data_IF_316412396605
#
_entry.id   IF_316412396605
#
_cell.length_a   1.000
_cell.length_b   1.000
_cell.length_c   1.000
_cell.angle_alpha   90.00
_cell.angle_beta   90.00
_cell.angle_gamma   90.00
#
_symmetry.space_group_name_H-M   'P 1'
#
loop_
_entity.id
_entity.type
_entity.pdbx_description
1 polymer ?
#
# COMPACT_ATOMS: atom_id res chain seq x y z
N UNK A 1 29.41 50.57 -24.27
CA UNK A 1 28.10 50.21 -23.35
C UNK A 1 28.49 50.96 -22.14
N UNK A 2 27.38 51.42 -21.65
CA UNK A 2 26.92 52.09 -20.81
C UNK A 2 26.23 51.39 -19.12
N UNK A 3 27.92 52.25 -18.38
CA UNK A 3 28.09 51.31 -16.80
C UNK A 3 26.35 50.49 -16.67
N UNK A 4 25.19 51.62 -16.50
CA UNK A 4 23.98 50.94 -16.19
C UNK A 4 23.44 49.71 -16.46
N UNK A 5 23.66 49.32 -18.17
CA UNK A 5 23.11 48.66 -18.65
C UNK A 5 24.29 46.91 -17.95
N UNK A 6 25.34 47.42 -17.89
CA UNK A 6 26.25 46.11 -17.17
C UNK A 6 25.81 45.80 -15.53
N UNK A 7 25.09 46.85 -15.20
CA UNK A 7 24.95 46.50 -13.82
C UNK A 7 23.28 45.73 -14.01
N UNK A 8 22.70 45.91 -14.95
CA UNK A 8 21.25 45.48 -15.00
C UNK A 8 21.09 43.83 -15.92
N UNK A 9 22.22 43.77 -16.22
CA UNK A 9 22.59 42.05 -17.02
C UNK A 9 23.34 41.29 -15.94
N UNK A 10 23.91 42.37 -14.58
CA UNK A 10 24.46 41.43 -13.09
C UNK A 10 23.42 40.76 -12.55
N UNK A 11 22.41 41.77 -12.53
CA UNK A 11 21.31 41.71 -12.13
C UNK A 11 20.25 40.65 -12.29
N UNK A 12 20.10 40.59 -13.41
CA UNK A 12 19.18 39.60 -14.67
C UNK A 12 19.49 37.98 -13.99
N UNK A 13 21.36 38.05 -14.32
CA UNK A 13 22.07 36.58 -14.14
C UNK A 13 21.76 36.39 -12.83
N UNK A 14 21.53 37.31 -11.51
CA UNK A 14 21.61 36.79 -10.34
C UNK A 14 20.30 36.44 -10.17
N UNK A 15 19.22 36.92 -10.55
CA UNK A 15 18.11 36.60 -10.09
C UNK A 15 17.69 35.57 -10.57
N UNK A 16 18.06 35.65 -12.17
CA UNK A 16 17.83 34.18 -12.80
C UNK A 16 18.26 32.69 -12.12
N UNK A 17 19.17 32.95 -11.85
CA UNK A 17 20.23 31.76 -10.79
C UNK A 17 19.49 31.77 -9.32
N UNK A 18 18.79 32.58 -8.41
CA UNK A 18 18.21 32.75 -7.51
C UNK A 18 16.40 31.90 -7.64
N UNK A 19 16.14 32.09 -8.43
CA UNK A 19 15.01 31.56 -9.29
C UNK A 19 15.04 29.60 -9.61
N UNK A 20 16.61 29.44 -10.21
CA UNK A 20 16.60 28.35 -10.80
C UNK A 20 16.87 27.46 -9.46
N UNK A 21 17.79 28.31 -8.12
CA UNK A 21 17.74 27.28 -7.16
C UNK A 21 17.07 27.44 -5.90
N UNK A 22 15.60 28.31 -6.80
CA UNK A 22 14.28 27.85 -5.68
C UNK A 22 13.54 26.83 -6.35
N UNK A 23 14.04 26.44 -7.72
CA UNK A 23 12.83 25.68 -8.46
C UNK A 23 13.74 24.03 -8.04
N UNK A 24 15.02 24.31 -7.96
CA UNK A 24 15.74 22.92 -7.44
C UNK A 24 15.52 22.58 -5.78
N UNK A 25 15.62 23.46 -5.05
CA UNK A 25 15.04 23.26 -3.81
C UNK A 25 13.70 22.55 -3.94
N UNK A 26 12.46 23.01 -4.80
CA UNK A 26 11.22 22.45 -4.69
C UNK A 26 11.37 20.96 -5.11
N UNK A 27 12.24 20.59 -6.07
CA UNK A 27 12.03 19.74 -6.68
C UNK A 27 12.79 18.59 -5.49
N UNK A 28 13.70 18.85 -5.08
CA UNK A 28 14.29 18.36 -3.98
C UNK A 28 13.65 17.36 -2.83
N UNK A 29 12.93 18.69 -2.44
CA UNK A 29 11.73 18.29 -1.25
C UNK A 29 10.28 17.17 -1.86
N UNK A 30 10.07 17.33 -2.98
CA UNK A 30 9.28 16.89 -3.89
C UNK A 30 9.41 15.95 -4.40
N UNK A 31 10.77 14.84 -4.30
CA UNK A 31 11.68 13.81 -4.28
C UNK A 31 11.27 12.82 -3.13
N UNK A 32 11.60 14.07 -2.09
CA UNK A 32 12.12 13.29 -1.03
C UNK A 32 11.07 12.79 -0.07
N UNK A 33 9.46 13.82 -0.65
CA UNK A 33 8.37 13.91 0.27
C UNK A 33 7.61 12.28 -0.58
N UNK A 34 7.63 12.28 -2.21
CA UNK A 34 7.07 11.08 -3.09
C UNK A 34 7.47 9.42 -2.84
N UNK A 35 9.16 9.39 -2.52
CA UNK A 35 9.83 8.40 -1.70
C UNK A 35 9.48 7.90 -0.60
N UNK A 36 8.65 8.67 0.34
CA UNK A 36 8.26 8.54 1.44
C UNK A 36 6.73 7.90 1.89
N UNK A 37 6.09 8.39 0.51
CA UNK A 37 4.95 8.61 0.92
C UNK A 37 4.35 7.44 0.26
N UNK A 38 4.60 5.97 -0.12
CA UNK A 38 4.27 4.80 -0.44
C UNK A 38 5.54 3.75 -0.03
N UNK A 39 5.08 3.00 0.83
CA UNK A 39 6.16 1.61 0.69
C UNK A 39 4.96 0.49 1.07
N UNK A 40 5.64 -0.85 -0.20
CA UNK A 40 4.98 -1.71 -0.16
C UNK A 40 5.99 -3.30 -1.00
N UNK A 41 6.25 -3.89 0.18
CA UNK A 41 6.91 -5.10 -0.35
C UNK A 41 7.16 -5.91 1.67
N UNK A 42 8.09 -6.98 1.16
CA UNK A 42 8.48 -8.20 2.14
C UNK A 42 8.78 -7.29 3.57
N UNK A 43 9.02 -7.77 4.21
CA UNK A 43 9.31 -7.15 5.73
C UNK A 43 10.86 -7.39 5.35
N UNK A 44 10.75 -8.27 5.70
CA UNK A 44 12.74 -8.36 5.27
C UNK A 44 13.19 -7.86 4.46
N UNK A 45 12.90 -7.16 3.53
CA UNK A 45 13.63 -6.27 2.46
C UNK A 45 13.37 -5.11 1.91
N UNK A 46 12.05 -4.71 3.40
CA UNK A 46 11.62 -3.73 3.46
C UNK A 46 12.23 -2.12 3.16
N UNK A 47 13.73 -2.28 3.52
CA UNK A 47 14.73 -1.24 3.74
C UNK A 47 15.51 -1.29 2.09
N UNK A 48 15.65 -2.05 1.60
CA UNK A 48 15.99 -2.71 0.42
C UNK A 48 15.17 -1.82 -0.65
N UNK A 49 13.33 -1.56 -0.48
CA UNK A 49 12.75 -1.64 -1.67
C UNK A 49 12.55 -0.16 -1.21
N UNK A 50 12.67 0.57 -0.07
CA UNK A 50 12.45 1.63 0.01
C UNK A 50 13.78 2.75 -0.74
N UNK A 51 14.85 1.99 -0.59
CA UNK A 51 16.03 2.29 -0.94
C UNK A 51 15.96 2.47 -2.74
N UNK A 52 15.82 1.72 -3.22
CA UNK A 52 15.15 1.54 -4.35
C UNK A 52 14.23 2.67 -4.66
N UNK A 53 13.49 2.31 -4.66
CA UNK A 53 12.21 3.66 -4.75
C UNK A 53 13.00 5.19 -4.55
N UNK A 54 13.60 5.49 -3.45
CA UNK A 54 14.16 6.71 -3.37
C UNK A 54 15.40 6.83 -4.87
N UNK A 55 15.83 5.82 -5.56
CA UNK A 55 16.44 5.84 -6.53
C UNK A 55 15.90 5.91 -7.53
N UNK A 56 15.00 5.75 -8.03
CA UNK A 56 14.00 5.94 -8.62
C UNK A 56 13.38 6.83 -8.81
N UNK A 57 12.86 7.77 -7.99
CA UNK A 57 12.19 9.10 -8.24
C UNK A 57 13.59 9.96 -7.81
N UNK A 58 14.70 10.14 -7.39
CA UNK A 58 15.80 10.73 -7.84
C UNK A 58 16.50 10.68 -9.24
N UNK A 59 16.01 10.25 -9.73
CA UNK A 59 16.23 10.11 -11.86
C UNK A 59 15.20 11.34 -12.05
N UNK A 60 14.27 11.06 -11.48
CA UNK A 60 12.87 12.09 -12.54
C UNK A 60 12.85 13.35 -12.60
N UNK A 61 12.29 13.93 -13.33
CA UNK A 61 12.30 15.51 -13.46
C UNK A 61 11.11 16.17 -12.78
N UNK A 62 11.07 17.45 -12.30
CA UNK A 62 10.15 18.09 -11.72
C UNK A 62 8.69 17.97 -12.56
N UNK A 63 8.38 17.91 -13.49
CA UNK A 63 7.21 17.62 -14.44
C UNK A 63 6.78 15.82 -14.44
N UNK A 64 7.92 15.08 -13.76
CA UNK A 64 7.28 13.76 -14.32
C UNK A 64 6.97 13.95 -13.04
N UNK A 65 7.39 14.17 -11.57
CA UNK A 65 7.11 13.93 -10.03
C UNK A 65 5.87 14.72 -10.19
N UNK A 66 6.07 16.11 -10.51
CA UNK A 66 4.06 16.29 -10.14
C UNK A 66 3.22 15.65 -11.11
N UNK A 67 3.40 15.07 -11.60
CA UNK A 67 2.44 13.96 -12.39
C UNK A 67 1.94 13.32 -11.58
N UNK A 68 2.96 12.56 -10.99
CA UNK A 68 3.02 11.21 -10.24
C UNK A 68 2.48 11.92 -8.72
N UNK A 69 2.71 12.80 -8.40
CA UNK A 69 1.96 13.37 -7.12
C UNK A 69 0.76 13.57 -7.40
N UNK A 70 0.06 14.76 -8.28
CA UNK A 70 -1.28 14.53 -8.79
C UNK A 70 -2.07 13.24 -9.63
N UNK A 71 -1.52 12.41 -9.69
CA UNK A 71 -2.35 11.16 -10.08
C UNK A 71 -2.31 10.15 -9.15
N UNK A 72 -1.44 10.12 -8.11
CA UNK A 72 -1.72 8.88 -7.06
C UNK A 72 -1.48 9.40 -5.60
N UNK A 73 -1.15 10.84 -5.25
CA UNK A 73 -1.28 11.07 -3.87
C UNK A 73 -1.67 12.57 -3.65
N UNK A 74 -2.16 13.36 -4.44
CA UNK A 74 -3.54 14.13 -4.39
C UNK A 74 -4.67 13.46 -4.99
N UNK A 75 -5.49 13.57 -3.84
CA UNK A 75 -7.13 13.06 -4.29
C UNK A 75 -7.84 13.86 -3.99
N UNK A 76 -9.26 14.05 -4.64
CA UNK A 76 -10.22 15.09 -4.43
C UNK A 76 -10.91 13.88 -2.99
N UNK A 77 -12.10 14.56 -2.37
CA UNK A 77 -12.90 13.68 -1.58
C UNK A 77 -13.80 13.06 -2.42
N UNK A 78 -14.37 13.61 -3.74
CA UNK A 78 -15.28 12.81 -4.41
C UNK A 78 -14.53 11.28 -5.13
N UNK A 79 -13.26 11.03 -5.20
CA UNK A 79 -12.87 10.40 -5.72
C UNK A 79 -12.08 9.06 -4.55
N UNK A 80 -11.91 9.61 -3.40
CA UNK A 80 -11.70 8.24 -2.22
C UNK A 80 -12.64 8.14 -1.90
N UNK A 81 -14.22 8.47 -1.76
CA UNK A 81 -15.46 7.93 -2.11
C UNK A 81 -15.83 6.63 -2.94
N UNK A 82 -15.06 6.58 -4.08
CA UNK A 82 -15.25 5.91 -5.10
C UNK A 82 -14.46 4.59 -4.92
N UNK A 83 -12.91 5.18 -4.26
CA UNK A 83 -11.92 3.92 -4.08
C UNK A 83 -12.02 2.60 -3.03
N UNK A 84 -13.43 2.64 -2.13
CA UNK A 84 -13.52 1.84 -0.70
C UNK A 84 -13.41 0.51 -1.78
N UNK A 85 -14.02 -0.08 -2.81
CA UNK A 85 -14.06 -1.04 -3.10
C UNK A 85 -13.93 -2.18 -3.88
N UNK A 86 -12.68 -1.52 -4.31
CA UNK A 86 -11.67 -2.22 -5.38
C UNK A 86 -10.35 -2.39 -4.90
N UNK A 87 -9.77 -1.90 -3.62
CA UNK A 87 -8.74 -2.65 -2.91
C UNK A 87 -8.25 -3.74 -2.03
N UNK A 88 -9.06 -4.80 -2.42
CA UNK A 88 -8.88 -6.07 -1.73
C UNK A 88 -8.02 -6.70 -3.44
N UNK A 89 -6.50 -5.98 -3.38
CA UNK A 89 -5.60 -6.50 -4.09
C UNK A 89 -6.07 -8.29 -4.31
N UNK A 90 -6.21 -8.74 -5.22
CA UNK A 90 -5.77 -10.04 -5.50
C UNK A 90 -4.13 -10.48 -5.64
N UNK A 91 -3.89 -10.35 -4.45
CA UNK A 91 -2.21 -10.61 -4.41
C UNK A 91 -2.09 -12.27 -4.41
N UNK A 92 -1.23 -12.51 -5.55
CA UNK A 92 -0.80 -13.92 -5.44
C UNK A 92 -0.29 -14.22 -3.84
N UNK A 93 -0.87 -15.11 -3.05
CA UNK A 93 -0.09 -15.52 -1.89
C UNK A 93 1.07 -15.81 -2.29
N UNK A 94 1.96 -15.41 -1.93
CA UNK A 94 3.31 -15.91 -2.30
C UNK A 94 3.70 -16.01 -0.80
N UNK A 95 4.18 -17.48 -0.28
CA UNK A 95 4.46 -18.07 1.18
C UNK A 95 5.78 -17.33 1.65
N UNK A 96 6.10 -16.21 1.03
CA UNK A 96 7.30 -15.79 1.21
C UNK A 96 7.66 -14.43 2.51
N UNK A 97 6.88 -14.98 3.66
CA UNK A 97 6.61 -14.29 4.97
C UNK A 97 5.98 -13.03 5.13
N UNK A 98 6.23 -12.38 5.84
CA UNK A 98 4.72 -11.15 6.36
C UNK A 98 5.15 -10.14 5.60
N UNK A 99 4.14 -9.51 4.55
CA UNK A 99 4.53 -8.36 3.95
C UNK A 99 3.88 -6.84 4.58
N UNK A 100 4.50 -5.86 4.44
CA UNK A 100 4.71 -4.78 5.22
C UNK A 100 3.77 -3.27 3.68
N UNK A 101 2.27 -3.08 3.98
CA UNK A 101 2.23 -2.16 2.56
C UNK A 101 2.29 -0.88 3.54
N UNK A 102 2.20 0.31 2.91
CA UNK A 102 2.08 1.77 3.63
C UNK A 102 2.01 2.49 2.44
N UNK A 103 0.12 3.39 2.53
CA UNK A 103 0.15 4.86 1.68
C UNK A 103 -0.07 5.62 1.95
N UNK A 104 0.57 6.76 2.00
CA UNK A 104 -0.10 8.03 2.69
C UNK A 104 -0.55 9.33 1.23
N UNK A 105 -1.95 9.17 1.23
CA UNK A 105 -2.92 10.41 0.14
C UNK A 105 -3.67 11.40 0.88
N UNK A 106 -2.98 12.95 0.44
CA UNK A 106 -3.41 14.29 0.82
C UNK A 106 -4.84 14.13 0.06
N UNK A 107 -5.89 14.01 0.66
CA UNK A 107 -6.94 14.47 0.18
C UNK A 107 -7.85 15.63 0.73
N UNK A 108 -8.30 15.75 -0.56
CA UNK A 108 -8.83 17.55 -0.79
C UNK A 108 -10.30 17.61 -1.22
N UNK A 109 -10.86 18.72 -0.54
CA UNK A 109 -12.22 19.52 -1.80
C UNK A 109 -11.84 19.81 -3.00
N UNK A 110 -12.81 19.25 -3.78
CA UNK A 110 -12.60 18.98 -5.09
C UNK A 110 -12.09 20.50 -5.82
N UNK A 111 -12.44 21.74 -5.19
CA UNK A 111 -11.91 22.92 -5.81
C UNK A 111 -10.76 23.19 -5.23
N UNK A 112 -9.99 22.65 -4.19
CA UNK A 112 -8.86 23.16 -4.02
C UNK A 112 -7.91 22.02 -4.68
N UNK A 113 -8.62 20.63 -4.74
CA UNK A 113 -7.26 20.02 -5.64
C UNK A 113 -7.53 20.13 -6.84
N UNK A 114 -8.37 21.16 -8.04
CA UNK A 114 -8.09 21.85 -9.00
C UNK A 114 -7.35 22.80 -8.85
N UNK A 115 -7.35 23.69 -8.12
CA UNK A 115 -6.64 24.97 -7.66
C UNK A 115 -4.88 24.97 -7.73
N UNK A 116 -4.91 23.39 -7.05
CA UNK A 116 -3.26 23.03 -6.89
C UNK A 116 -2.79 22.48 -7.57
N UNK A 117 -3.74 21.66 -8.27
CA UNK A 117 -2.60 21.36 -9.74
C UNK A 117 -2.67 22.27 -10.85
N UNK A 118 -3.59 23.44 -10.75
CA UNK A 118 -3.17 24.01 -11.35
C UNK A 118 -1.76 25.23 -11.58
N UNK A 119 -1.94 25.47 -10.26
CA UNK A 119 -0.79 25.47 -9.14
C UNK A 119 0.68 25.17 -9.94
N UNK A 120 0.53 23.35 -9.71
CA UNK A 120 1.40 22.91 -10.16
C UNK A 120 1.79 23.10 -11.50
N UNK A 121 0.85 23.11 -12.01
CA UNK A 121 1.05 23.20 -13.78
C UNK A 121 1.89 24.61 -14.01
N UNK A 122 1.36 25.64 -14.20
CA UNK A 122 2.16 26.90 -13.49
C UNK A 122 3.48 26.89 -13.25
N UNK A 123 4.04 25.94 -12.25
CA UNK A 123 5.38 25.99 -11.67
C UNK A 123 6.45 25.06 -12.73
N UNK A 124 6.03 24.21 -13.54
CA UNK A 124 6.46 23.65 -14.52
C UNK A 124 6.42 24.42 -16.13
N UNK A 125 5.46 25.37 -16.15
CA UNK A 125 5.53 26.53 -17.18
C UNK A 125 6.46 27.22 -16.86
N UNK A 126 6.59 27.64 -15.91
CA UNK A 126 7.60 29.01 -15.26
C UNK A 126 9.09 28.40 -15.57
N UNK A 127 9.45 27.13 -14.77
CA UNK A 127 10.63 26.34 -15.01
C UNK A 127 10.77 26.50 -16.87
N UNK A 128 10.18 25.87 -17.62
CA UNK A 128 10.63 25.64 -19.08
C UNK A 128 10.77 26.96 -19.42
N UNK A 129 9.71 28.08 -19.23
CA UNK A 129 9.82 29.41 -19.33
C UNK A 129 11.18 30.10 -19.56
N UNK A 130 11.49 29.81 -18.44
CA UNK A 130 13.10 30.87 -17.41
C UNK A 130 14.21 29.96 -18.10
N UNK A 131 14.25 28.60 -18.54
CA UNK A 131 15.64 27.87 -18.93
C UNK A 131 15.24 27.91 -20.47
N UNK A 132 13.82 28.34 -21.45
CA UNK A 132 14.12 27.74 -22.65
C UNK A 132 13.37 29.40 -23.65
N UNK A 133 12.81 29.88 -22.87
CA UNK A 133 11.72 30.82 -23.38
C UNK A 133 12.47 32.54 -22.95
N UNK A 134 12.97 32.67 -22.04
CA UNK A 134 13.74 34.23 -21.50
C UNK A 134 14.18 34.63 -22.23
N UNK A 135 15.57 34.69 -22.88
CA UNK A 135 15.87 35.06 -24.16
C UNK A 135 15.27 35.51 -25.13
N UNK A 136 13.67 34.64 -25.51
CA UNK A 136 13.05 34.90 -26.60
C UNK A 136 11.90 36.22 -26.19
N UNK A 137 12.11 36.18 -24.77
CA UNK A 137 10.51 36.89 -24.23
C UNK A 137 11.21 38.01 -24.22
N UNK A 138 12.33 38.42 -23.58
CA UNK A 138 13.13 39.41 -23.30
C UNK A 138 14.29 40.04 -24.02
N UNK A 139 14.24 41.52 -24.89
CA UNK A 139 15.70 41.76 -25.63
C UNK A 139 16.73 42.17 -24.30
N UNK A 140 17.70 41.26 -24.17
CA UNK A 140 18.62 41.63 -22.80
C UNK A 140 19.61 42.71 -23.39
N UNK A 141 19.65 43.16 -24.11
CA UNK A 141 20.50 43.59 -25.40
C UNK A 141 20.09 45.40 -24.90
N UNK A 142 18.82 45.25 -24.66
CA UNK A 142 18.37 46.93 -24.23
C UNK A 142 18.18 46.84 -22.91
N UNK A 143 18.25 48.64 -22.37
CA UNK A 143 18.34 48.20 -20.97
C UNK A 143 16.49 48.12 -20.35
N UNK A 144 15.85 48.63 -21.42
CA UNK A 144 14.08 48.72 -20.43
C UNK A 144 13.80 46.94 -20.83
N UNK A 145 14.08 45.83 -21.84
CA UNK A 145 14.55 45.06 -21.97
C UNK A 145 15.25 44.15 -20.75
N UNK A 146 16.06 44.51 -20.44
CA UNK A 146 16.90 43.78 -19.12
C UNK A 146 15.98 44.35 -17.79
N UNK A 147 15.35 45.72 -17.47
CA UNK A 147 14.20 45.89 -16.39
C UNK A 147 13.34 45.25 -16.24
N UNK A 148 12.51 44.58 -17.76
CA UNK A 148 11.54 43.61 -18.06
C UNK A 148 11.65 42.41 -17.18
N UNK A 149 12.96 42.00 -17.90
CA UNK A 149 13.21 40.74 -17.08
C UNK A 149 13.40 40.77 -15.48
N UNK A 150 14.00 41.73 -15.16
CA UNK A 150 14.43 41.69 -13.93
C UNK A 150 13.16 41.59 -12.92
N UNK A 151 12.22 42.53 -13.27
CA UNK A 151 11.00 42.46 -12.41
C UNK A 151 10.24 40.90 -12.57
N UNK A 152 9.98 40.76 -14.03
CA UNK A 152 9.37 39.19 -14.23
C UNK A 152 10.12 37.91 -13.37
N UNK A 153 11.59 38.15 -13.06
CA UNK A 153 12.00 37.30 -12.41
C UNK A 153 12.26 37.37 -10.99
N UNK A 154 11.48 38.65 -10.20
CA UNK A 154 11.27 39.21 -9.01
C UNK A 154 10.27 38.21 -8.82
N UNK A 155 9.10 38.39 -9.54
CA UNK A 155 7.57 37.80 -9.85
C UNK A 155 7.87 36.05 -9.35
N UNK A 156 8.70 36.03 -10.44
CA UNK A 156 8.92 33.98 -10.40
C UNK A 156 9.19 33.73 -9.21
N UNK A 157 10.30 34.17 -8.69
CA UNK A 157 10.72 34.25 -7.31
C UNK A 157 9.44 34.52 -6.37
N UNK A 158 9.54 35.19 -6.20
CA UNK A 158 7.92 35.08 -5.22
C UNK A 158 7.04 33.80 -5.53
N UNK A 159 6.36 33.93 -6.92
CA UNK A 159 5.48 32.37 -6.78
C UNK A 159 6.33 31.31 -6.53
N UNK A 160 7.39 31.15 -7.04
CA UNK A 160 8.59 29.65 -6.67
C UNK A 160 8.30 29.87 -4.90
N UNK A 161 8.63 30.78 -4.59
CA UNK A 161 8.84 30.76 -2.83
C UNK A 161 7.60 30.53 -1.83
N UNK A 162 6.33 30.63 -2.73
CA UNK A 162 4.67 30.94 -1.73
C UNK A 162 4.43 28.96 -2.08
N UNK A 163 4.85 28.51 -3.50
CA UNK A 163 4.28 27.19 -4.18
C UNK A 163 5.79 26.35 -3.02
N UNK A 164 6.52 26.53 -2.74
CA UNK A 164 7.19 25.82 -2.00
C UNK A 164 7.06 25.97 -0.22
N UNK A 165 6.50 26.83 0.13
CA UNK A 165 6.11 26.94 1.38
C UNK A 165 4.58 26.02 1.78
N UNK A 166 3.77 25.98 0.85
CA UNK A 166 3.04 25.42 0.45
C UNK A 166 3.87 23.89 0.63
N UNK A 167 4.82 23.26 -0.41
CA UNK A 167 5.06 22.18 -0.43
C UNK A 167 5.72 21.89 1.07
N UNK A 168 6.53 22.43 1.63
CA UNK A 168 7.16 22.40 2.81
C UNK A 168 6.31 22.31 3.83
N UNK A 169 4.81 22.73 4.04
CA UNK A 169 3.78 22.56 5.22
C UNK A 169 3.16 20.78 4.92
N UNK A 170 3.27 20.51 3.69
CA UNK A 170 2.79 19.30 3.39
C UNK A 170 3.88 18.16 4.00
N UNK A 171 5.10 18.51 3.41
CA UNK A 171 6.27 17.51 3.76
C UNK A 171 6.21 17.62 5.53
N UNK A 172 6.13 18.79 5.88
CA UNK A 172 6.43 18.53 7.50
C UNK A 172 4.57 17.67 7.87
N UNK A 173 3.81 18.05 7.37
CA UNK A 173 2.89 16.92 7.95
C UNK A 173 2.82 15.44 7.55
N UNK A 174 3.43 15.48 6.60
CA UNK A 174 3.58 13.73 6.34
C UNK A 174 5.18 13.34 7.03
N UNK A 175 5.54 14.32 7.66
CA UNK A 175 6.25 13.74 8.43
C UNK A 175 6.01 13.42 10.05
N UNK A 176 4.97 14.39 10.26
CA UNK A 176 4.51 14.02 12.07
C UNK A 176 3.04 12.93 11.72
N UNK A 177 3.07 12.58 10.84
CA UNK A 177 1.72 11.25 10.30
C UNK A 177 2.61 10.17 10.38
N UNK A 178 3.87 10.27 10.13
CA UNK A 178 5.53 9.01 10.03
C UNK A 178 5.19 8.55 11.18
N UNK A 179 6.01 10.11 12.14
CA UNK A 179 6.61 9.78 13.84
C UNK A 179 5.15 9.40 14.93
N UNK A 180 4.19 9.65 14.57
CA UNK A 180 2.76 9.13 15.16
C UNK A 180 2.54 7.65 14.90
N UNK A 181 2.67 7.49 13.31
CA UNK A 181 1.95 5.68 13.49
C UNK A 181 3.32 5.35 13.87
N UNK A 182 5.02 5.49 13.94
CA UNK A 182 5.13 4.67 14.35
C UNK A 182 5.37 4.86 16.07
N UNK A 183 5.29 5.45 16.61
CA UNK A 183 4.65 5.77 18.12
C UNK A 183 3.88 4.58 18.21
N UNK A 184 2.65 4.78 17.26
CA UNK A 184 1.44 3.48 17.51
C UNK A 184 1.96 2.67 17.76
N UNK A 185 2.87 2.00 16.65
CA UNK A 185 3.56 0.82 16.49
C UNK A 185 4.40 0.08 17.63
N UNK A 186 5.15 0.88 18.30
CA UNK A 186 6.12 0.81 19.08
C UNK A 186 5.44 1.03 20.39
N UNK A 187 4.07 1.08 20.76
CA UNK A 187 3.31 1.22 22.17
C UNK A 187 3.34 -0.38 22.51
N UNK A 188 3.34 -0.53 24.00
CA UNK A 188 3.20 -1.45 24.37
C UNK A 188 1.81 -2.31 24.15
N UNK A 189 1.08 -1.27 24.15
CA UNK A 189 -0.43 -1.31 23.83
C UNK A 189 -0.72 -2.06 22.41
N UNK A 190 0.02 -1.43 21.34
CA UNK A 190 -0.32 -2.03 20.04
C UNK A 190 0.42 -3.44 19.79
N UNK A 191 1.47 -3.91 20.87
CA UNK A 191 1.92 -5.14 21.27
C UNK A 191 1.21 -6.21 21.99
N UNK A 192 0.47 -5.71 22.77
CA UNK A 192 -0.66 -6.64 23.33
C UNK A 192 -1.41 -7.04 22.53
N UNK A 193 -2.70 -6.29 21.63
CA UNK A 193 -3.20 -6.08 20.82
C UNK A 193 -3.24 -7.15 19.66
N UNK A 194 -2.17 -7.02 19.03
CA UNK A 194 -1.51 -7.81 18.00
C UNK A 194 -0.97 -9.20 18.38
N UNK A 195 -0.28 -9.77 19.77
CA UNK A 195 -0.14 -10.56 19.96
C UNK A 195 -1.34 -11.34 20.55
N UNK A 196 -2.10 -11.19 21.27
CA UNK A 196 -3.44 -11.19 21.93
C UNK A 196 -4.34 -11.84 20.47
N UNK A 197 -4.57 -11.02 19.71
CA UNK A 197 -5.32 -11.08 18.35
C UNK A 197 -4.20 -12.63 17.64
N UNK A 198 -3.01 -12.70 17.51
CA UNK A 198 -2.63 -14.06 16.89
C UNK A 198 -2.90 -15.33 18.12
N UNK A 199 -2.80 -15.06 19.12
CA UNK A 199 -2.83 -15.87 20.29
C UNK A 199 -4.23 -16.30 19.96
N UNK A 200 -5.14 -16.08 20.14
CA UNK A 200 -6.58 -15.88 19.74
C UNK A 200 -6.90 -16.66 18.59
N UNK A 201 -6.57 -15.89 17.43
CA UNK A 201 -6.29 -16.83 15.76
C UNK A 201 -6.04 -18.04 15.86
N UNK A 202 -4.86 -18.42 16.74
CA UNK A 202 -4.20 -20.06 16.83
C UNK A 202 -4.80 -20.65 17.83
N UNK A 203 -5.45 -19.81 18.57
CA UNK A 203 -6.50 -20.73 19.53
C UNK A 203 -7.74 -21.49 18.95
N UNK A 204 -8.09 -20.56 18.16
CA UNK A 204 -9.58 -21.01 17.52
C UNK A 204 -9.30 -22.16 16.16
N UNK A 205 -7.72 -22.16 16.02
CA UNK A 205 -7.22 -22.77 14.90
C UNK A 205 -7.28 -24.10 15.71
N UNK A 206 -6.50 -24.52 17.01
CA UNK A 206 -6.15 -25.19 17.68
C UNK A 206 -7.40 -26.32 18.47
N UNK A 207 -8.26 -25.51 18.41
CA UNK A 207 -9.68 -25.77 19.10
C UNK A 207 -9.92 -26.72 18.69
N UNK A 208 -9.82 -27.17 17.28
CA UNK A 208 -10.23 -28.48 16.18
C UNK A 208 -9.17 -29.64 16.62
N UNK A 209 -8.31 -29.28 17.77
CA UNK A 209 -7.80 -30.95 17.89
C UNK A 209 -8.36 -31.88 18.16
N UNK A 210 -9.21 -31.28 19.08
CA UNK A 210 -9.80 -32.58 19.98
C UNK A 210 -10.97 -33.59 18.78
N UNK A 211 -11.58 -32.76 18.13
CA UNK A 211 -12.78 -33.27 17.16
C UNK A 211 -11.59 -33.92 15.96
N UNK A 212 -10.46 -33.36 15.28
CA UNK A 212 -9.84 -33.65 14.62
C UNK A 212 -9.19 -35.00 15.00
N UNK A 213 -8.60 -35.39 16.20
CA UNK A 213 -8.71 -36.96 16.61
C UNK A 213 -9.71 -37.63 16.57
N UNK A 214 -10.69 -37.31 17.48
CA UNK A 214 -11.84 -37.96 17.10
C UNK A 214 -12.12 -38.44 15.76
N UNK A 215 -12.31 -37.74 14.79
CA UNK A 215 -12.19 -38.37 13.26
C UNK A 215 -11.36 -38.75 13.09
N UNK A 216 -10.17 -38.92 13.17
CA UNK A 216 -9.02 -39.90 12.73
C UNK A 216 -9.26 -41.03 13.19
N UNK A 217 -9.39 -41.30 14.92
CA UNK A 217 -9.99 -42.27 15.03
C UNK A 217 -11.26 -42.96 14.66
N UNK A 218 -12.30 -42.31 14.45
CA UNK A 218 -13.31 -42.71 13.90
C UNK A 218 -13.15 -43.55 12.08
N UNK A 219 -12.15 -42.96 11.84
CA UNK A 219 -11.36 -43.30 10.28
C UNK A 219 -10.65 -44.54 10.56
N UNK A 220 -9.87 -44.76 11.66
CA UNK A 220 -9.17 -46.12 11.96
C UNK A 220 -9.80 -47.74 12.31
N UNK A 221 -11.58 -46.87 13.01
CA UNK A 221 -12.33 -47.91 13.18
C UNK A 221 -13.58 -47.93 12.45
N UNK A 222 -14.34 -47.46 11.91
CA UNK A 222 -15.61 -47.07 10.43
C UNK A 222 -14.94 -47.26 9.27
N UNK A 223 -13.45 -47.57 8.81
CA UNK A 223 -13.43 -47.63 7.62
C UNK A 223 -14.12 -48.58 6.78
N UNK A 224 -14.59 -48.30 5.76
CA UNK A 224 -14.99 -48.94 4.89
C UNK A 224 -14.17 -48.53 3.01
N UNK A 225 -13.32 -50.01 2.75
CA UNK A 225 -12.75 -49.51 1.28
C UNK A 225 -12.18 -48.75 1.38
N UNK A 226 -11.38 -47.67 2.25
CA UNK A 226 -10.59 -46.67 2.36
C UNK A 226 -11.38 -45.50 2.84
N UNK A 227 -12.45 -45.38 2.82
CA UNK A 227 -13.24 -44.06 3.25
C UNK A 227 -14.17 -44.22 4.52
N UNK A 228 -14.45 -43.31 5.15
CA UNK A 228 -15.12 -43.60 6.03
C UNK A 228 -16.39 -42.87 5.94
N UNK A 229 -17.64 -43.29 6.49
CA UNK A 229 -18.96 -42.32 6.26
C UNK A 229 -18.99 -41.70 7.30
N UNK A 230 -19.28 -40.19 6.82
CA UNK A 230 -19.98 -39.50 8.44
C UNK A 230 -20.80 -39.62 9.05
N UNK A 231 -21.64 -40.68 8.69
CA UNK A 231 -22.85 -40.50 9.65
C UNK A 231 -21.92 -42.02 10.74
N UNK A 232 -21.19 -42.72 10.21
CA UNK A 232 -20.60 -43.53 11.20
C UNK A 232 -19.75 -43.08 12.08
N UNK A 233 -18.77 -42.35 11.63
CA UNK A 233 -17.86 -41.42 12.25
C UNK A 233 -18.61 -40.33 13.26
N UNK A 234 -20.15 -39.92 13.03
CA UNK A 234 -21.09 -38.68 14.50
C UNK A 234 -21.33 -40.16 15.23
N UNK A 235 -21.76 -40.99 14.81
CA UNK A 235 -22.15 -41.91 15.84
C UNK A 235 -20.81 -42.83 16.62
N UNK A 236 -19.79 -42.65 16.16
CA UNK A 236 -18.37 -42.78 16.72
C UNK A 236 -18.07 -41.53 17.91
N UNK A 237 -17.71 -40.64 17.40
CA UNK A 237 -17.22 -39.33 17.87
C UNK A 237 -18.25 -39.13 18.93
N UNK A 238 -19.75 -39.21 18.87
CA UNK A 238 -20.82 -39.08 19.65
C UNK A 238 -20.51 -39.72 21.37
N UNK A 239 -20.01 -41.11 20.77
CA UNK A 239 -20.20 -42.22 22.00
C UNK A 239 -19.28 -42.03 22.90
N UNK A 240 -17.61 -41.61 21.96
CA UNK A 240 -16.24 -41.65 22.68
C UNK A 240 -16.00 -40.42 23.19
N UNK A 241 -16.54 -39.18 22.65
CA UNK A 241 -16.45 -38.50 23.10
C UNK A 241 -17.67 -37.08 22.70
N UNK A 242 -18.74 -37.35 23.45
CA UNK A 242 -20.21 -36.29 23.20
C UNK A 242 -19.99 -34.79 23.16
N UNK A 243 -18.84 -34.48 23.88
CA UNK A 243 -18.48 -32.94 23.96
C UNK A 243 -18.10 -32.18 22.70
N UNK A 244 -17.70 -32.89 21.54
CA UNK A 244 -17.16 -32.84 20.26
C UNK A 244 -17.86 -32.81 19.22
N UNK A 245 -18.83 -31.69 19.30
CA UNK A 245 -19.95 -31.17 17.72
C UNK A 245 -19.39 -30.39 17.31
N UNK A 246 -19.82 -30.03 15.77
CA UNK A 246 -19.63 -29.15 15.28
C UNK A 246 -19.71 -27.69 15.62
N UNK A 247 -21.32 -27.39 16.49
CA UNK A 247 -21.38 -26.28 17.37
C UNK A 247 -20.54 -25.55 18.03
N UNK A 248 -19.61 -26.46 18.77
CA UNK A 248 -17.93 -26.10 19.50
C UNK A 248 -17.42 -25.63 18.77
N UNK A 249 -17.68 -25.68 17.54
CA UNK A 249 -16.25 -24.83 16.61
C UNK A 249 -17.10 -23.56 15.90
N UNK A 250 -18.41 -23.62 16.12
CA UNK A 250 -18.81 -22.40 15.25
C UNK A 250 -19.36 -23.10 13.76
N UNK A 251 -19.39 -24.37 13.81
CA UNK A 251 -19.90 -24.98 12.45
C UNK A 251 -21.51 -25.52 12.97
N UNK A 252 -22.18 -25.26 11.65
CA UNK A 252 -23.72 -25.86 11.77
C UNK A 252 -23.54 -27.77 11.23
N UNK A 253 -22.87 -27.54 10.96
CA UNK A 253 -22.68 -28.90 10.31
C UNK A 253 -21.32 -29.64 10.08
N UNK A 254 -21.28 -31.17 10.46
CA UNK A 254 -20.24 -32.03 10.04
C UNK A 254 -19.37 -31.84 9.02
N UNK A 255 -20.26 -31.59 8.03
CA UNK A 255 -19.73 -31.35 6.73
C UNK A 255 -18.86 -30.49 6.37
N UNK A 256 -19.50 -29.08 6.96
CA UNK A 256 -18.90 -27.97 6.86
C UNK A 256 -17.31 -27.76 7.81
N UNK A 257 -17.51 -28.99 8.95
CA UNK A 257 -16.20 -28.72 9.85
C UNK A 257 -15.48 -29.47 8.87
N UNK A 258 -15.42 -30.67 8.85
CA UNK A 258 -14.79 -31.78 7.39
C UNK A 258 -14.23 -30.60 6.67
N UNK A 259 -15.07 -29.71 5.63
CA UNK A 259 -14.24 -29.10 4.14
C UNK A 259 -13.30 -27.51 5.44
N UNK A 260 -13.68 -26.90 6.20
CA UNK A 260 -12.85 -26.05 6.85
C UNK A 260 -11.78 -26.59 7.36
N UNK A 261 -11.40 -27.84 8.02
CA UNK A 261 -10.55 -28.64 8.74
C UNK A 261 -9.38 -28.25 8.29
N UNK A 262 -9.34 -28.53 6.44
CA UNK A 262 -8.38 -28.92 5.22
C UNK A 262 -7.62 -29.98 5.90
N UNK A 263 -7.83 -31.07 6.92
CA UNK A 263 -7.20 -32.37 7.44
C UNK A 263 -7.93 -33.35 6.43
N UNK A 264 -8.77 -33.56 5.76
CA UNK A 264 -9.26 -34.53 5.51
C UNK A 264 -9.98 -34.25 3.76
N UNK A 265 -9.74 -35.42 3.29
CA UNK A 265 -10.55 -35.34 1.70
C UNK A 265 -12.10 -35.82 1.80
N UNK A 266 -13.11 -35.06 1.08
CA UNK A 266 -14.40 -35.36 0.91
C UNK A 266 -14.87 -35.55 0.37
N UNK A 267 -15.77 -36.73 -0.10
CA UNK A 267 -16.21 -36.80 -1.68
C UNK A 267 -18.28 -36.91 -0.72
N UNK A 268 -18.47 -37.08 -1.80
CA UNK A 268 -20.64 -36.91 -2.30
C UNK A 268 -21.09 -37.67 -2.98
N UNK A 269 -21.54 -38.69 -2.65
CA UNK A 269 -21.93 -39.91 -3.59
C UNK A 269 -23.41 -39.52 -4.15
N UNK A 270 -22.81 -39.29 -5.48
CA UNK A 270 -23.77 -38.50 -6.27
C UNK A 270 -25.10 -39.70 -7.10
N UNK A 271 -24.85 -41.33 -6.60
CA UNK A 271 -25.11 -42.67 -7.49
C UNK A 271 -26.82 -42.70 -7.07
N UNK A 272 -27.46 -43.66 -7.72
CA UNK A 272 -28.75 -43.92 -7.35
C UNK A 272 -29.39 -45.63 -6.21
N UNK A 273 -30.03 -44.83 -5.59
CA UNK A 273 -30.92 -45.92 -4.61
C UNK A 273 -30.11 -46.06 -3.58
N UNK A 274 -30.31 -46.14 -1.78
CA UNK A 274 -29.96 -46.74 -0.79
C UNK A 274 -28.81 -45.49 -0.22
N UNK A 275 -27.85 -45.03 -1.46
CA UNK A 275 -26.61 -44.02 -0.70
C UNK A 275 -26.66 -42.79 -1.19
N UNK A 276 -28.11 -42.41 -1.59
CA UNK A 276 -27.56 -40.96 -2.65
C UNK A 276 -27.64 -39.97 -1.07
N UNK A 277 -26.84 -39.08 -1.41
CA UNK A 277 -26.50 -37.89 -0.80
C UNK A 277 -25.35 -38.32 0.75
N UNK A 278 -24.91 -39.10 0.72
CA UNK A 278 -24.18 -39.62 2.01
C UNK A 278 -22.51 -39.62 1.70
N UNK A 279 -22.07 -38.47 2.40
CA UNK A 279 -20.71 -37.72 2.91
C UNK A 279 -19.41 -38.74 3.32
N UNK A 280 -18.89 -38.86 2.82
CA UNK A 280 -17.54 -39.93 3.17
C UNK A 280 -16.41 -38.79 3.23
N UNK A 281 -15.91 -39.43 4.24
CA UNK A 281 -13.90 -38.96 4.05
C UNK A 281 -13.07 -39.57 4.41
N UNK A 282 -12.25 -38.70 4.14
CA UNK A 282 -10.59 -40.02 4.55
C UNK A 282 -9.75 -38.60 5.13
N UNK A 283 -8.49 -38.93 5.79
CA UNK A 283 -7.42 -38.33 5.89
C UNK A 283 -6.80 -38.34 4.67
N UNK A 284 -6.03 -36.75 4.32
CA UNK A 284 -5.40 -36.08 3.43
C UNK A 284 -3.94 -36.78 3.87
N UNK A 285 -3.43 -37.97 2.67
CA UNK A 285 -1.57 -38.28 2.87
C UNK A 285 -0.94 -37.13 3.46
N UNK A 286 -0.47 -37.31 4.33
CA UNK A 286 0.84 -36.36 4.67
C UNK A 286 1.73 -35.92 3.92
N UNK A 287 1.98 -34.56 3.31
CA UNK A 287 3.26 -34.31 2.46
C UNK A 287 4.31 -34.71 2.68
N UNK A 288 4.63 -34.86 3.67
CA UNK A 288 6.06 -35.50 4.04
C UNK A 288 6.36 -36.92 2.94
N UNK A 289 5.63 -37.64 2.64
CA UNK A 289 5.64 -38.69 2.09
C UNK A 289 5.71 -38.66 0.28
N UNK A 290 5.54 -37.81 -0.41
CA UNK A 290 5.39 -37.30 -1.74
C UNK A 290 7.15 -36.85 -2.38
N UNK A 291 8.10 -36.81 -0.91
CA UNK A 291 9.36 -36.61 -1.59
C UNK A 291 10.26 -37.71 -2.07
N UNK A 292 9.84 -39.32 -1.65
CA UNK A 292 10.86 -40.20 -1.68
C UNK A 292 10.09 -41.38 -2.52
N UNK A 293 10.67 -41.08 -3.62
CA UNK A 293 10.50 -41.75 -4.77
C UNK A 293 11.32 -41.77 -5.81
#
# INVERSE_FOLDING_TARGET
MNTSNEILHIQEHQKLGRCMIRLQEYERLLKGMLAGMSTDGPAASLQAVRSQRASSIHGKSLGLLMQMFTADYLVSESRESQADDSRASDGEESLDGPRVSLNCRIVLPSDHHARIKESLARMIAMRNELVHHLLERFDLTDEDGCAAACDHLDSCHEEVAKELSALRGWAEGTTQLATFLFSVLESPAFDKVFSHGIENARTEMSGMDGVIACLKMAEAECTDGGWTSIDSAIMYVTRVSPDERPNKYGYRTWRQLLARSEQFEVRVDKGNDATRGQTWYRSRPDQAERGRT
#
